data_IF_941349159676
#
_entry.id   IF_941349159676
#
_cell.length_a   1.000
_cell.length_b   1.000
_cell.length_c   1.000
_cell.angle_alpha   90.00
_cell.angle_beta   90.00
_cell.angle_gamma   90.00
#
_symmetry.space_group_name_H-M   'P 1'
#
loop_
_entity.id
_entity.type
_entity.pdbx_description
1 polymer ?
#
# COMPACT_ATOMS: atom_id res chain seq x y z
N UNK A 1 34.11 -12.78 -3.67
CA UNK A 1 33.40 -12.53 -5.18
C UNK A 1 32.61 -11.40 -4.61
N UNK A 2 32.98 -9.63 -4.30
CA UNK A 2 32.06 -8.64 -4.15
C UNK A 2 30.53 -8.36 -4.50
N UNK A 3 29.48 -8.11 -3.38
CA UNK A 3 28.12 -7.60 -3.95
C UNK A 3 28.10 -6.60 -4.93
N UNK A 4 29.42 -5.54 -4.74
CA UNK A 4 29.19 -4.58 -5.92
C UNK A 4 29.45 -5.32 -7.17
N UNK A 5 30.47 -5.82 -7.31
CA UNK A 5 30.39 -6.40 -8.97
C UNK A 5 29.21 -7.36 -9.56
N UNK A 6 28.91 -7.54 -8.74
CA UNK A 6 27.33 -8.46 -8.90
C UNK A 6 26.14 -7.20 -9.52
N UNK A 7 25.78 -6.41 -8.52
CA UNK A 7 25.36 -4.79 -9.13
C UNK A 7 25.54 -4.25 -10.07
N UNK A 8 27.00 -4.21 -10.36
CA UNK A 8 27.53 -3.35 -11.72
C UNK A 8 26.93 -4.53 -12.64
N UNK A 9 27.32 -5.59 -13.15
CA UNK A 9 26.74 -6.21 -14.05
C UNK A 9 25.13 -6.79 -14.58
N UNK A 10 24.54 -6.53 -13.73
CA UNK A 10 22.90 -6.64 -13.87
C UNK A 10 22.72 -5.02 -14.01
N UNK A 11 23.27 -3.82 -13.92
CA UNK A 11 22.98 -2.36 -14.69
C UNK A 11 23.66 -2.58 -15.70
N UNK A 12 24.77 -3.01 -16.13
CA UNK A 12 25.51 -3.36 -17.60
C UNK A 12 24.96 -4.28 -18.41
N UNK A 13 24.22 -4.84 -18.25
CA UNK A 13 23.66 -5.89 -19.14
C UNK A 13 21.85 -4.84 -19.47
N UNK A 14 21.57 -4.06 -20.56
CA UNK A 14 20.39 -3.30 -20.74
C UNK A 14 19.58 -4.08 -21.08
N UNK A 15 19.28 -5.27 -20.54
CA UNK A 15 18.30 -6.27 -20.40
C UNK A 15 17.20 -5.98 -19.20
N UNK A 16 16.33 -5.01 -19.76
CA UNK A 16 15.52 -5.02 -18.96
C UNK A 16 14.60 -6.31 -18.74
N UNK A 17 14.54 -6.56 -16.57
CA UNK A 17 13.70 -7.54 -16.55
C UNK A 17 12.49 -7.69 -16.71
N UNK A 18 11.95 -8.53 -16.98
CA UNK A 18 10.38 -8.78 -17.05
C UNK A 18 10.07 -9.15 -15.98
N UNK A 19 9.64 -8.53 -15.43
CA UNK A 19 8.51 -8.83 -14.10
C UNK A 19 7.12 -8.75 -14.36
N UNK A 20 7.01 -10.30 -13.79
CA UNK A 20 5.34 -10.68 -14.20
C UNK A 20 4.92 -10.67 -12.51
N UNK A 21 3.77 -10.10 -12.70
CA UNK A 21 3.07 -9.87 -10.77
C UNK A 21 1.55 -10.63 -11.24
N UNK A 22 1.60 -11.25 -10.18
CA UNK A 22 0.23 -12.52 -10.26
C UNK A 22 -0.17 -12.49 -8.73
N UNK A 23 -1.49 -11.93 -8.64
CA UNK A 23 -2.30 -11.81 -7.42
C UNK A 23 -3.49 -10.70 -7.26
N UNK A 24 -3.99 -10.59 -6.26
CA UNK A 24 -5.19 -9.64 -5.91
C UNK A 24 -5.49 -8.21 -6.33
N UNK A 25 -6.02 -7.56 -7.10
CA UNK A 25 -5.91 -6.19 -6.87
C UNK A 25 -6.78 -5.68 -5.63
N UNK A 26 -5.99 -4.98 -4.59
CA UNK A 26 -7.16 -4.24 -3.57
C UNK A 26 -6.97 -3.01 -3.51
N UNK A 27 -8.05 -2.00 -2.87
CA UNK A 27 -7.88 -0.80 -3.00
C UNK A 27 -8.09 -0.63 -1.50
N UNK A 28 -6.66 0.69 -0.70
CA UNK A 28 -7.25 0.45 0.42
C UNK A 28 -8.16 2.40 0.27
N UNK A 29 -9.01 2.03 0.67
CA UNK A 29 -10.14 3.24 1.45
C UNK A 29 -9.21 3.70 2.75
N UNK A 30 -9.15 4.72 3.03
CA UNK A 30 -8.42 5.74 4.03
C UNK A 30 -9.32 6.90 4.40
N UNK A 31 -10.36 6.42 5.47
CA UNK A 31 -10.96 7.59 6.22
C UNK A 31 -10.72 8.37 7.48
N UNK A 32 -10.21 9.34 7.66
CA UNK A 32 -9.73 10.48 8.20
C UNK A 32 -10.73 11.14 9.12
N UNK A 33 -11.07 10.97 10.42
CA UNK A 33 -12.01 11.66 10.89
C UNK A 33 -11.53 11.97 12.36
N UNK A 34 -12.63 12.79 13.10
CA UNK A 34 -12.05 12.64 14.68
C UNK A 34 -13.73 12.27 15.25
N UNK A 35 -13.11 11.16 16.11
CA UNK A 35 -14.18 10.64 17.18
C UNK A 35 -14.71 11.24 18.69
N UNK A 36 -15.64 12.26 18.74
CA UNK A 36 -15.58 12.80 19.46
C UNK A 36 -17.08 12.40 20.61
N UNK A 37 -17.65 11.36 20.29
CA UNK A 37 -19.01 10.72 20.67
C UNK A 37 -18.96 9.13 20.92
N UNK A 38 -19.69 8.76 21.42
CA UNK A 38 -20.31 7.53 21.12
C UNK A 38 -21.55 7.20 20.93
N UNK A 39 -21.85 6.26 20.04
CA UNK A 39 -23.18 5.58 19.44
C UNK A 39 -24.48 5.72 20.96
N UNK A 40 -25.33 6.23 20.43
CA UNK A 40 -26.28 5.75 21.39
C UNK A 40 -26.89 4.56 21.59
N UNK A 41 -26.81 4.03 20.29
CA UNK A 41 -27.13 3.05 19.97
C UNK A 41 -26.60 1.36 20.10
N UNK A 42 -24.85 1.72 20.30
CA UNK A 42 -24.21 0.82 20.68
C UNK A 42 -23.03 1.20 21.15
N UNK A 43 -21.79 0.42 22.15
CA UNK A 43 -20.82 1.28 21.91
C UNK A 43 -19.60 1.43 20.85
N UNK A 44 -20.05 2.03 19.91
CA UNK A 44 -18.94 2.30 18.82
C UNK A 44 -19.14 3.56 18.78
N UNK A 45 -17.72 4.03 18.19
CA UNK A 45 -17.33 5.47 18.08
C UNK A 45 -18.05 6.07 17.08
N UNK A 46 -18.54 7.41 17.03
CA UNK A 46 -18.71 8.13 15.67
C UNK A 46 -17.63 8.90 15.33
N UNK A 47 -17.35 8.62 13.86
CA UNK A 47 -16.16 8.97 13.61
C UNK A 47 -16.97 10.39 12.48
N UNK A 48 -16.24 11.56 12.94
CA UNK A 48 -16.48 12.97 12.08
C UNK A 48 -16.02 13.20 11.28
N UNK A 49 -16.40 12.46 9.71
CA UNK A 49 -15.16 12.46 9.24
C UNK A 49 -14.58 13.70 8.07
N UNK A 50 -13.19 13.96 8.24
CA UNK A 50 -12.87 15.29 7.27
C UNK A 50 -12.05 14.85 6.08
N UNK A 51 -11.56 13.67 5.77
CA UNK A 51 -10.99 13.84 4.95
C UNK A 51 -10.46 11.86 4.30
N UNK A 52 -10.88 11.91 2.98
CA UNK A 52 -10.78 10.31 2.73
C UNK A 52 -9.55 10.06 1.49
N UNK A 53 -9.18 9.13 1.50
CA UNK A 53 -7.97 9.13 0.24
C UNK A 53 -8.28 7.55 0.17
N UNK A 54 -7.76 7.12 -1.17
CA UNK A 54 -7.98 6.22 -2.02
C UNK A 54 -6.75 5.87 -2.27
N UNK A 55 -5.78 5.00 -1.99
CA UNK A 55 -4.71 4.20 -2.64
C UNK A 55 -5.15 3.00 -3.04
N UNK A 56 -4.32 2.79 -4.22
CA UNK A 56 -4.10 1.62 -4.33
C UNK A 56 -3.42 0.40 -3.71
N UNK A 57 -3.99 -0.62 -3.17
CA UNK A 57 -3.24 -1.41 -2.31
C UNK A 57 -3.44 -3.10 -2.93
N UNK A 58 -2.44 -3.66 -2.22
CA UNK A 58 -2.48 -4.87 -3.16
C UNK A 58 -0.75 -5.15 -2.62
N UNK A 59 -0.99 -6.79 -1.79
CA UNK A 59 0.31 -7.41 -1.56
C UNK A 59 0.73 -8.10 -3.09
N UNK A 60 1.62 -7.87 -3.47
CA UNK A 60 2.66 -8.82 -4.82
C UNK A 60 3.63 -9.61 -4.35
N UNK A 61 3.55 -10.84 -4.05
CA UNK A 61 3.87 -12.16 -4.37
C UNK A 61 4.88 -12.32 -5.21
#
# INVERSE_FOLDING_TARGET
MNLISKVRSIQAAQKRPSVLVIGDLMVDHYIWGSATRLSPEAPVPVVNVKKESTTLGGQVT
#
